data_IF_415713988912
#
_entry.id   IF_415713988912
#
_cell.length_a   1.000
_cell.length_b   1.000
_cell.length_c   1.000
_cell.angle_alpha   90.00
_cell.angle_beta   90.00
_cell.angle_gamma   90.00
#
_symmetry.space_group_name_H-M   'P 1'
#
loop_
_entity.id
_entity.type
_entity.pdbx_description
1 polymer ?
#
# COMPACT_ATOMS: atom_id res chain seq x y z
N UNK A 1 -51.94 -10.21 -42.89
CA UNK A 1 -50.91 -8.83 -42.93
C UNK A 1 -50.27 -8.83 -41.32
N UNK A 2 -49.18 -9.65 -41.69
CA UNK A 2 -48.40 -9.50 -40.27
C UNK A 2 -47.78 -7.97 -40.05
N UNK A 3 -48.05 -7.25 -38.74
CA UNK A 3 -47.17 -6.03 -38.38
C UNK A 3 -45.60 -6.28 -38.10
N UNK A 4 -45.22 -5.72 -38.98
CA UNK A 4 -43.26 -6.18 -38.54
C UNK A 4 -43.21 -5.50 -37.37
N UNK A 5 -42.34 -5.92 -36.48
CA UNK A 5 -42.03 -5.50 -35.44
C UNK A 5 -40.52 -5.06 -35.49
N UNK A 6 -40.39 -3.63 -35.99
CA UNK A 6 -38.67 -3.29 -35.74
C UNK A 6 -38.24 -3.18 -34.51
N UNK A 7 -37.49 -4.37 -34.08
CA UNK A 7 -36.78 -4.17 -32.75
C UNK A 7 -35.25 -2.98 -32.79
N UNK A 8 -36.31 -1.99 -32.60
CA UNK A 8 -34.75 -0.45 -32.10
C UNK A 8 -33.51 -1.38 -31.10
N UNK A 9 -32.09 -2.02 -31.76
CA UNK A 9 -31.21 -2.10 -30.90
C UNK A 9 -30.71 -0.91 -30.64
N UNK A 10 -30.73 -0.18 -29.66
CA UNK A 10 -29.71 0.66 -29.34
C UNK A 10 -28.71 0.50 -28.63
N UNK A 11 -27.49 0.82 -29.68
CA UNK A 11 -25.67 -0.01 -29.40
C UNK A 11 -25.10 0.96 -28.73
N UNK A 12 -25.62 1.29 -27.16
CA UNK A 12 -25.05 1.60 -26.39
C UNK A 12 -23.27 1.83 -25.74
N UNK A 13 -22.39 1.59 -26.68
CA UNK A 13 -21.49 1.15 -27.47
C UNK A 13 -20.27 3.02 -27.14
N UNK A 14 -21.01 3.59 -26.50
CA UNK A 14 -19.83 4.85 -26.72
C UNK A 14 -19.49 5.38 -25.17
N UNK A 15 -20.12 4.36 -23.91
CA UNK A 15 -19.67 4.43 -22.50
C UNK A 15 -18.42 3.88 -22.28
N UNK A 16 -17.41 3.25 -23.15
CA UNK A 16 -16.38 2.77 -22.18
C UNK A 16 -15.51 3.41 -22.26
N UNK A 17 -14.99 4.15 -23.42
CA UNK A 17 -13.50 5.27 -23.57
C UNK A 17 -14.09 6.58 -22.40
N UNK A 18 -14.71 6.87 -21.56
CA UNK A 18 -14.30 7.63 -20.41
C UNK A 18 -13.89 6.71 -19.20
N UNK A 19 -13.09 5.47 -19.67
CA UNK A 19 -12.31 5.20 -19.18
C UNK A 19 -11.19 5.95 -18.27
N UNK A 20 -11.34 6.32 -16.71
CA UNK A 20 -10.16 6.28 -16.03
C UNK A 20 -9.93 7.49 -16.24
N UNK A 21 -10.30 9.11 -16.40
CA UNK A 21 -9.53 10.03 -15.64
C UNK A 21 -10.02 9.59 -13.94
N UNK A 22 -9.26 8.34 -13.36
CA UNK A 22 -9.52 8.25 -12.47
C UNK A 22 -9.02 9.52 -11.39
N UNK A 23 -9.91 9.92 -10.63
CA UNK A 23 -9.92 11.46 -9.64
C UNK A 23 -9.11 10.96 -8.80
N UNK A 24 -8.21 12.03 -8.37
CA UNK A 24 -7.25 12.78 -7.61
C UNK A 24 -7.31 11.55 -6.23
N UNK A 25 -8.48 12.15 -5.74
CA UNK A 25 -9.13 11.08 -4.45
C UNK A 25 -9.05 9.16 -4.65
N UNK A 26 -9.35 9.07 -5.90
CA UNK A 26 -9.34 7.17 -6.22
C UNK A 26 -7.67 6.89 -6.36
N UNK A 27 -6.80 7.62 -6.96
CA UNK A 27 -5.83 7.39 -6.64
C UNK A 27 -5.21 6.98 -5.77
N UNK A 28 -5.29 8.49 -5.06
CA UNK A 28 -4.54 8.67 -3.27
C UNK A 28 -5.33 7.55 -2.30
N UNK A 29 -6.57 7.14 -2.52
CA UNK A 29 -6.79 5.92 -1.27
C UNK A 29 -6.98 4.60 -1.98
N UNK A 30 -6.82 4.57 -3.34
CA UNK A 30 -6.03 3.31 -3.86
C UNK A 30 -4.32 3.05 -3.04
N UNK A 31 -3.73 4.10 -3.54
CA UNK A 31 -2.23 4.08 -3.14
C UNK A 31 -2.14 4.10 -1.44
N UNK A 32 -2.79 4.47 -0.83
CA UNK A 32 -3.05 4.51 0.53
C UNK A 32 -3.63 3.11 1.14
N UNK A 33 -4.47 2.74 0.62
CA UNK A 33 -4.84 1.08 0.82
C UNK A 33 -3.62 0.21 0.72
N UNK A 34 -3.03 0.32 -0.65
CA UNK A 34 -2.31 -0.64 -1.01
C UNK A 34 -1.06 -0.27 0.00
N UNK A 35 -0.59 0.37 0.57
CA UNK A 35 0.40 0.79 1.58
C UNK A 35 0.04 -0.05 3.10
N UNK A 36 -1.26 -0.14 2.83
CA UNK A 36 -1.91 -0.45 4.60
C UNK A 36 -2.36 -2.07 4.22
N UNK A 37 -1.75 -2.81 3.10
CA UNK A 37 -2.29 -3.93 2.84
C UNK A 37 -1.42 -5.30 4.16
N UNK A 38 -0.86 -4.84 5.25
CA UNK A 38 -0.28 -6.05 5.93
C UNK A 38 -0.97 -5.20 6.94
N UNK A 39 -1.39 -4.70 6.85
CA UNK A 39 -2.95 -4.63 7.98
C UNK A 39 -4.32 -4.87 7.97
N UNK A 40 -4.99 -4.90 6.84
CA UNK A 40 -5.99 -5.39 6.44
C UNK A 40 -5.94 -6.88 5.96
N UNK A 41 -7.03 -7.56 5.76
CA UNK A 41 -7.39 -8.58 4.71
C UNK A 41 -7.47 -8.34 3.86
N UNK A 42 -8.77 -7.30 3.39
CA UNK A 42 -8.86 -7.26 1.94
C UNK A 42 -9.15 -5.69 1.48
N UNK A 43 -9.39 -5.00 0.68
CA UNK A 43 -9.89 -3.82 0.12
C UNK A 43 -10.32 -3.33 -1.58
N UNK A 44 -11.34 -3.12 -1.47
CA UNK A 44 -11.64 -2.71 -2.67
C UNK A 44 -12.37 -1.42 -2.87
N UNK A 45 -12.37 -0.42 -4.03
CA UNK A 45 -12.90 0.73 -4.61
C UNK A 45 -14.30 0.36 -4.78
N UNK A 46 -14.97 1.20 -4.21
CA UNK A 46 -16.63 1.48 -4.18
C UNK A 46 -17.57 2.74 -5.51
N UNK A 47 -17.11 3.47 -4.77
CA UNK A 47 -17.11 4.63 -5.94
C UNK A 47 -16.14 5.58 -6.18
N UNK A 48 -16.16 6.52 -6.92
CA UNK A 48 -15.13 7.87 -7.09
C UNK A 48 -15.76 8.47 -8.12
N UNK A 49 -16.43 9.85 -7.55
CA UNK A 49 -16.41 11.33 -7.72
C UNK A 49 -15.18 12.15 -7.95
N UNK A 50 -15.15 13.64 -8.61
CA UNK A 50 -13.83 14.25 -8.85
C UNK A 50 -13.98 15.02 -7.35
N UNK A 51 -14.53 14.97 -6.33
CA UNK A 51 -14.33 15.17 -4.95
C UNK A 51 -14.16 14.71 -4.04
N UNK A 52 -14.45 12.98 -3.93
CA UNK A 52 -14.22 12.25 -3.08
C UNK A 52 -13.72 10.39 -3.74
N UNK A 53 -13.47 9.61 -2.84
CA UNK A 53 -13.60 8.51 -3.57
C UNK A 53 -13.99 7.52 -1.95
N UNK A 54 -14.53 6.48 -2.40
CA UNK A 54 -14.79 5.69 -1.41
C UNK A 54 -14.57 4.07 -1.76
N UNK A 55 -13.85 3.04 -0.09
CA UNK A 55 -13.62 1.84 -0.27
C UNK A 55 -14.43 1.46 0.71
N UNK A 56 -14.54 -0.07 0.38
CA UNK A 56 -14.98 -0.88 1.53
C UNK A 56 -13.90 -1.81 1.76
N UNK A 57 -13.19 -1.63 3.49
CA UNK A 57 -11.85 -2.39 4.14
C UNK A 57 -12.40 -3.40 4.41
N UNK A 58 -11.83 -4.78 4.36
CA UNK A 58 -12.11 -5.29 5.04
C UNK A 58 -10.91 -5.81 6.35
N UNK A 59 -11.23 -5.29 7.18
CA UNK A 59 -10.35 -5.24 8.77
C UNK A 59 -9.67 -6.83 9.25
N UNK A 60 -8.72 -7.14 9.23
CA UNK A 60 -8.05 -8.51 10.41
C UNK A 60 -9.08 -9.02 11.62
N UNK A 61 -9.75 -8.41 12.14
CA UNK A 61 -11.17 -9.17 12.78
C UNK A 61 -12.32 -9.64 12.33
N UNK A 62 -12.17 -9.74 10.63
CA UNK A 62 -13.30 -9.52 9.92
C UNK A 62 -14.51 -9.38 9.85
N UNK A 63 -14.21 -7.53 10.03
CA UNK A 63 -15.41 -6.46 9.65
C UNK A 63 -14.92 -5.80 8.75
N UNK A 64 -16.40 -5.19 8.07
CA UNK A 64 -15.63 -4.64 6.62
C UNK A 64 -16.31 -2.82 7.41
N UNK A 65 -15.66 -2.03 7.12
CA UNK A 65 -15.63 -0.46 7.36
C UNK A 65 -15.60 0.06 6.00
N UNK A 66 -16.39 0.83 5.36
CA UNK A 66 -16.59 1.61 4.49
C UNK A 66 -15.82 2.84 4.47
N UNK A 67 -15.06 3.72 3.65
CA UNK A 67 -14.08 4.03 3.84
C UNK A 67 -14.21 5.61 3.25
N UNK A 68 -14.50 6.58 3.39
CA UNK A 68 -14.40 8.04 2.23
C UNK A 68 -13.25 8.78 2.52
N UNK A 69 -12.35 9.18 1.75
CA UNK A 69 -11.58 10.19 1.34
C UNK A 69 -11.93 11.48 1.03
N UNK A 70 -12.01 12.37 1.09
CA UNK A 70 -12.38 13.94 0.70
C UNK A 70 -11.11 14.86 0.46
N UNK A 71 -11.76 16.30 0.61
CA UNK A 71 -10.74 17.18 0.60
C UNK A 71 -10.35 17.74 2.30
N UNK A 72 -11.16 17.09 2.80
CA UNK A 72 -11.39 17.20 4.69
C UNK A 72 -10.63 16.19 5.30
N UNK A 73 -9.98 15.26 4.54
CA UNK A 73 -9.34 13.98 4.62
C UNK A 73 -9.96 12.51 4.92
N UNK A 74 -9.77 11.88 5.69
CA UNK A 74 -10.47 10.29 5.53
C UNK A 74 -11.77 10.03 6.52
N UNK A 75 -12.63 9.24 6.42
CA UNK A 75 -13.48 8.90 6.91
C UNK A 75 -14.26 7.50 6.89
N UNK A 76 -14.84 7.13 7.59
CA UNK A 76 -16.03 6.29 8.23
C UNK A 76 -16.90 6.66 7.53
N UNK A 77 -17.88 6.35 6.38
CA UNK A 77 -18.94 5.65 5.72
C UNK A 77 -20.11 5.32 6.62
N UNK A 78 -21.42 5.59 7.34
CA UNK A 78 -22.18 5.23 8.95
C UNK A 78 -22.64 3.92 7.68
N UNK A 79 -22.42 3.00 8.70
CA UNK A 79 -22.76 2.00 9.19
C UNK A 79 -24.37 1.85 9.17
N UNK A 80 -25.39 1.67 8.68
CA UNK A 80 -26.75 2.04 8.98
C UNK A 80 -27.64 1.92 10.30
N UNK A 81 -26.73 1.80 11.74
CA UNK A 81 -27.46 1.22 12.12
C UNK A 81 -27.07 2.25 13.37
N UNK A 82 -26.25 3.13 13.55
CA UNK A 82 -25.63 3.86 14.84
C UNK A 82 -25.50 5.14 14.64
N UNK A 83 -25.76 6.40 15.26
CA UNK A 83 -25.14 7.64 15.34
C UNK A 83 -26.04 8.57 14.52
N UNK A 84 -26.95 9.03 14.60
CA UNK A 84 -27.94 10.00 13.97
C UNK A 84 -27.75 11.54 14.20
N UNK A 85 -26.53 11.24 15.38
CA UNK A 85 -26.23 12.38 16.62
C UNK A 85 -24.82 13.28 16.27
N UNK A 86 -23.42 11.96 15.79
CA UNK A 86 -22.36 12.91 16.23
C UNK A 86 -21.69 12.89 14.65
N UNK A 87 -20.90 13.53 14.57
CA UNK A 87 -20.15 14.05 13.34
C UNK A 87 -18.95 13.29 13.67
N UNK A 88 -18.98 12.23 12.54
CA UNK A 88 -17.95 11.19 12.69
C UNK A 88 -17.00 11.56 12.51
N UNK A 89 -15.63 11.20 13.41
CA UNK A 89 -14.25 11.86 13.52
C UNK A 89 -13.40 11.72 12.13
N UNK A 90 -12.83 13.13 11.72
CA UNK A 90 -11.83 13.20 10.77
C UNK A 90 -10.79 13.02 10.69
N UNK A 91 -9.41 11.98 10.43
CA UNK A 91 -8.78 11.35 10.07
C UNK A 91 -7.73 12.04 8.96
N UNK A 92 -6.32 12.88 9.38
CA UNK A 92 -5.65 13.09 8.32
C UNK A 92 -4.88 12.23 7.24
N UNK A 93 -4.66 10.59 7.86
CA UNK A 93 -4.52 9.80 7.55
C UNK A 93 -5.04 8.56 7.71
N UNK A 94 -5.21 7.48 6.50
CA UNK A 94 -5.95 6.37 6.42
C UNK A 94 -5.41 5.60 7.59
N UNK A 95 -4.16 5.27 7.98
CA UNK A 95 -3.57 4.74 9.57
C UNK A 95 -3.96 5.51 10.73
N UNK A 96 -4.37 6.52 10.98
CA UNK A 96 -4.86 7.19 12.14
C UNK A 96 -6.54 6.49 12.27
N UNK A 97 -7.41 6.29 10.82
CA UNK A 97 -8.49 6.33 10.43
C UNK A 97 -8.60 4.54 11.34
N UNK A 98 -7.44 3.28 10.76
CA UNK A 98 -7.68 2.10 10.70
C UNK A 98 -7.39 2.12 11.86
N UNK A 99 -6.03 2.53 12.70
CA UNK A 99 -5.59 2.49 13.75
C UNK A 99 -7.09 2.80 15.19
N UNK A 100 -7.80 3.62 14.74
CA UNK A 100 -8.74 4.00 15.21
C UNK A 100 -9.80 2.75 15.69
N UNK A 101 -10.15 2.53 14.62
CA UNK A 101 -11.30 1.54 14.59
C UNK A 101 -11.28 0.35 14.32
N UNK A 102 -9.48 -0.54 14.77
CA UNK A 102 -9.18 -1.47 14.16
C UNK A 102 -7.92 -2.03 14.95
N UNK A 103 -8.09 -2.56 16.49
CA UNK A 103 -7.25 -3.48 17.42
C UNK A 103 -6.09 -4.10 17.15
N UNK A 104 -6.80 -4.99 15.88
CA UNK A 104 -5.84 -5.88 15.34
C UNK A 104 -4.81 -4.27 14.46
N UNK A 105 -5.12 -4.16 13.99
CA UNK A 105 -4.36 -3.47 12.98
C UNK A 105 -3.68 -2.66 13.71
N UNK A 106 -3.47 -2.61 14.79
CA UNK A 106 -2.47 -1.45 15.41
C UNK A 106 -1.72 -1.90 16.00
N UNK A 107 -2.41 -3.13 16.58
CA UNK A 107 -0.51 -4.59 16.88
C UNK A 107 -0.17 -5.02 15.66
N UNK A 108 -0.59 -5.42 14.38
CA UNK A 108 0.16 -5.34 13.42
C UNK A 108 1.06 -3.91 12.42
N UNK A 109 0.50 -3.10 13.16
CA UNK A 109 1.25 -1.78 12.64
C UNK A 109 3.01 -2.12 13.79
N UNK A 110 2.61 -1.88 14.94
CA UNK A 110 3.42 -2.05 15.90
C UNK A 110 4.59 -2.94 15.47
N UNK A 111 3.68 -4.39 15.71
CA UNK A 111 4.65 -5.92 14.93
C UNK A 111 5.53 -5.38 13.85
N UNK A 112 5.06 -4.80 12.35
CA UNK A 112 5.68 -4.48 11.52
C UNK A 112 6.85 -3.66 11.30
N UNK A 113 6.86 -2.53 12.66
CA UNK A 113 8.19 -1.55 12.24
C UNK A 113 8.84 -2.17 13.48
N UNK A 114 8.66 -2.84 14.38
CA UNK A 114 9.80 -3.75 15.04
C UNK A 114 10.29 -4.75 13.92
N UNK A 115 9.45 -5.60 13.53
CA UNK A 115 10.42 -6.05 12.19
C UNK A 115 11.28 -5.42 11.28
N UNK A 116 10.84 -4.48 10.67
CA UNK A 116 11.51 -3.42 10.22
C UNK A 116 12.81 -2.84 10.86
N UNK A 117 12.63 -2.42 12.27
CA UNK A 117 13.97 -1.98 12.76
C UNK A 117 14.76 -3.05 13.48
N UNK A 118 14.45 -3.94 13.86
CA UNK A 118 15.24 -5.38 13.40
C UNK A 118 16.02 -6.29 12.42
N UNK A 119 14.93 -5.85 11.13
CA UNK A 119 15.94 -6.05 9.93
C UNK A 119 17.08 -5.10 9.23
N UNK A 120 17.15 -3.94 9.89
CA UNK A 120 17.68 -2.73 9.70
C UNK A 120 19.00 -3.18 10.49
N UNK A 121 18.63 -3.02 12.00
CA UNK A 121 20.07 -3.59 12.81
C UNK A 121 20.91 -5.09 12.29
N UNK A 122 20.31 -6.02 12.19
CA UNK A 122 21.14 -7.22 11.60
C UNK A 122 21.72 -7.20 10.09
N UNK A 123 21.16 -5.95 9.14
CA UNK A 123 21.84 -5.23 8.73
C UNK A 123 23.01 -4.29 8.26
N UNK A 124 23.08 -3.95 9.65
CA UNK A 124 24.76 -2.86 10.22
C UNK A 124 25.43 -4.10 11.08
N UNK A 125 25.05 -4.89 11.03
CA UNK A 125 26.24 -5.99 11.98
C UNK A 125 27.09 -6.66 11.05
N UNK A 126 26.05 -6.98 10.25
CA UNK A 126 27.03 -7.85 8.83
C UNK A 126 27.72 -6.56 7.91
N UNK A 127 27.52 -5.40 7.70
CA UNK A 127 28.59 -4.57 7.30
C UNK A 127 29.14 -3.94 8.01
N UNK A 128 29.61 -4.46 9.42
CA UNK A 128 30.82 -3.92 10.20
C UNK A 128 31.52 -5.26 10.27
N UNK A 129 31.16 -6.41 10.19
CA UNK A 129 31.59 -7.51 10.28
C UNK A 129 32.74 -7.56 9.43
N UNK A 130 31.92 -7.30 7.80
CA UNK A 130 32.84 -6.90 6.49
C UNK A 130 33.73 -5.82 6.23
N UNK A 131 33.61 -4.46 6.75
CA UNK A 131 34.67 -3.65 7.53
C UNK A 131 36.11 -4.45 8.26
N UNK A 132 35.93 -4.55 9.20
CA UNK A 132 36.53 -5.62 10.07
C UNK A 132 37.56 -6.71 9.13
N UNK A 133 37.07 -7.19 7.96
CA UNK A 133 38.20 -8.34 7.71
C UNK A 133 38.40 -7.87 6.45
N UNK A 134 38.57 -6.59 5.74
CA UNK A 134 38.90 -5.97 4.58
C UNK A 134 40.15 -4.90 5.28
N UNK A 135 40.26 -4.99 6.25
CA UNK A 135 41.19 -4.16 7.12
C UNK A 135 42.71 -4.93 7.04
N UNK A 136 42.37 -6.45 7.13
CA UNK A 136 43.32 -7.29 7.64
C UNK A 136 44.63 -7.88 6.35
N UNK A 137 43.61 -7.42 5.15
CA UNK A 137 44.89 -7.31 3.71
C UNK A 137 45.25 -6.19 3.66
N UNK A 138 46.42 -5.77 4.51
CA UNK A 138 47.36 -5.06 3.83
C UNK A 138 48.10 -5.53 2.79
N UNK A 139 47.59 -4.81 1.12
CA UNK A 139 48.58 -4.97 0.65
C UNK A 139 50.10 -4.65 1.12
N UNK A 140 50.84 -6.10 0.27
CA UNK A 140 52.23 -6.51 0.72
C UNK A 140 53.25 -5.15 -0.32
N UNK A 141 53.34 -3.75 0.34
CA UNK A 141 54.16 -3.08 -0.27
C UNK A 141 55.07 -4.00 -1.64
N UNK A 142 54.71 -3.19 -2.94
CA UNK A 142 55.08 -3.77 -4.27
C UNK A 142 56.66 -3.27 -4.18
N UNK A 143 57.15 -3.58 -4.42
CA UNK A 143 58.24 -3.03 -4.86
C UNK A 143 58.93 -1.65 -6.14
N UNK A 144 59.27 -0.55 -5.23
CA UNK A 144 59.28 0.45 -6.59
C UNK A 144 59.39 -0.03 -7.52
N UNK A 145 58.68 0.56 -8.52
CA UNK A 145 59.34 0.58 -9.81
C UNK A 145 60.19 2.00 -10.33
N UNK A 146 61.33 1.60 -10.79
CA UNK A 146 62.47 2.96 -11.40
C UNK A 146 61.75 3.23 -12.26
N UNK A 147 61.89 4.64 -11.66
CA UNK A 147 60.65 6.21 -12.63
C UNK A 147 61.98 6.54 -13.19
N UNK A 148 62.78 6.25 -14.57
CA UNK A 148 62.80 7.25 -15.19
C UNK A 148 61.98 8.48 -15.42
N UNK A 149 62.41 9.59 -15.33
CA UNK A 149 62.07 10.76 -15.89
C UNK A 149 62.19 11.01 -17.52
N UNK A 150 61.13 11.35 -18.02
CA UNK A 150 61.51 11.64 -19.16
C UNK A 150 60.36 12.58 -19.28
N UNK A 151 60.89 14.16 -19.41
CA UNK A 151 59.46 15.08 -19.28
C UNK A 151 59.85 15.82 -20.69
N UNK A 152 58.26 15.22 -21.41
CA UNK A 152 57.79 16.19 -22.86
C UNK A 152 57.17 16.92 -22.44
N UNK A 153 57.11 18.14 -22.41
CA UNK A 153 56.14 19.41 -22.98
C UNK A 153 54.94 19.52 -23.82
N UNK A 154 53.86 19.21 -23.80
CA UNK A 154 53.19 19.11 -25.23
C UNK A 154 51.68 19.76 -24.56
N UNK A 155 51.72 21.25 -25.01
CA UNK A 155 50.94 22.10 -24.43
C UNK A 155 49.38 21.56 -25.46
N UNK A 156 48.37 22.20 -24.64
CA UNK A 156 47.25 23.28 -25.14
C UNK A 156 46.08 22.33 -25.43
N UNK A 157 45.63 21.82 -24.66
CA UNK A 157 43.62 21.84 -24.75
C UNK A 157 42.99 22.85 -23.99
N UNK A 158 41.95 23.36 -24.90
CA UNK A 158 40.87 24.55 -24.56
C UNK A 158 39.93 23.74 -24.19
N UNK A 159 39.13 24.35 -22.62
CA UNK A 159 38.17 24.00 -21.86
C UNK A 159 37.08 23.84 -23.06
N UNK A 160 36.22 22.61 -22.92
CA UNK A 160 34.99 22.04 -24.16
C UNK A 160 34.01 22.75 -22.70
N UNK A 161 32.89 23.69 -23.03
CA UNK A 161 32.03 23.86 -22.27
C UNK A 161 30.93 22.69 -22.29
N UNK A 162 30.55 21.91 -21.06
CA UNK A 162 29.46 21.04 -21.35
C UNK A 162 27.52 21.84 -21.43
N UNK A 163 27.18 21.83 -22.47
CA UNK A 163 25.81 21.77 -22.01
C UNK A 163 25.02 20.86 -21.96
N UNK A 164 24.35 20.62 -20.72
CA UNK A 164 23.20 19.24 -20.39
C UNK A 164 22.32 19.21 -21.84
N UNK A 165 22.69 18.08 -22.73
CA UNK A 165 21.81 17.69 -23.16
C UNK A 165 20.51 17.17 -22.78
N UNK A 166 19.11 17.75 -23.21
CA UNK A 166 17.85 17.18 -22.78
C UNK A 166 17.57 15.79 -23.47
N UNK A 167 17.86 14.81 -22.74
CA UNK A 167 17.40 13.75 -23.09
C UNK A 167 15.79 13.34 -23.24
N UNK A 168 15.51 13.27 -24.58
CA UNK A 168 14.09 12.71 -24.89
C UNK A 168 13.56 11.36 -24.27
N UNK A 169 12.48 11.34 -23.53
CA UNK A 169 12.07 10.04 -22.88
C UNK A 169 11.58 8.91 -23.77
N UNK A 170 11.94 7.59 -22.74
CA UNK A 170 12.27 6.32 -23.52
C UNK A 170 10.27 5.82 -23.49
N UNK A 171 9.50 5.75 -24.90
CA UNK A 171 8.48 4.81 -25.22
C UNK A 171 7.99 3.35 -24.23
N UNK A 172 7.19 4.34 -24.08
CA UNK A 172 6.14 3.12 -22.87
C UNK A 172 5.78 2.11 -23.47
N UNK A 173 6.13 1.49 -24.70
CA UNK A 173 5.39 0.05 -25.11
C UNK A 173 6.04 -1.11 -24.71
N UNK A 174 5.37 -2.01 -24.91
CA UNK A 174 6.50 -3.50 -24.25
C UNK A 174 6.92 -4.26 -23.13
N UNK A 175 5.63 -4.18 -22.10
CA UNK A 175 5.84 -5.19 -21.55
C UNK A 175 4.16 -6.08 -21.02
N UNK A 176 3.81 -6.86 -22.22
CA UNK A 176 3.09 -7.76 -22.03
C UNK A 176 3.33 -8.98 -22.01
N UNK A 177 2.69 -9.70 -21.38
CA UNK A 177 3.38 -11.92 -21.12
C UNK A 177 4.41 -11.62 -20.23
N UNK A 178 3.70 -12.13 -19.09
CA UNK A 178 3.96 -13.90 -18.70
C UNK A 178 3.61 -13.79 -17.50
N UNK A 179 2.12 -14.65 -17.11
CA UNK A 179 1.89 -15.14 -16.32
C UNK A 179 1.08 -16.04 -16.22
N UNK A 180 1.08 -17.79 -16.69
CA UNK A 180 0.29 -18.62 -16.70
C UNK A 180 -0.45 -18.78 -15.19
N UNK A 181 -1.22 -19.15 -15.84
CA UNK A 181 -2.64 -19.79 -14.21
C UNK A 181 -2.50 -21.15 -14.34
N UNK A 182 -2.01 -21.85 -12.91
CA UNK A 182 -2.26 -23.18 -12.20
C UNK A 182 -3.27 -23.18 -11.96
N UNK A 183 -4.23 -23.32 -12.33
CA UNK A 183 -5.95 -23.83 -11.56
C UNK A 183 -5.66 -25.05 -10.58
N UNK A 184 -5.58 -24.98 -9.83
CA UNK A 184 -5.44 -26.04 -9.02
C UNK A 184 -6.59 -25.73 -7.66
N UNK A 185 -8.08 -26.93 -8.37
CA UNK A 185 -9.12 -26.83 -7.84
C UNK A 185 -8.93 -27.43 -6.62
N UNK A 186 -8.92 -27.04 -4.76
CA UNK A 186 -9.16 -27.67 -3.77
C UNK A 186 -10.63 -27.31 -3.34
N UNK A 187 -11.62 -28.28 -3.66
CA UNK A 187 -12.75 -28.39 -2.69
C UNK A 187 -12.25 -28.84 -1.40
N UNK A 188 -12.07 -28.08 0.06
CA UNK A 188 -12.42 -28.37 0.86
C UNK A 188 -14.36 -28.22 1.65
N UNK A 189 -14.05 -29.57 1.96
CA UNK A 189 -15.16 -29.85 2.64
C UNK A 189 -15.42 -29.20 4.02
N UNK A 190 -16.59 -28.65 4.40
CA UNK A 190 -16.57 -27.93 5.28
C UNK A 190 -17.54 -28.87 6.38
N UNK A 191 -16.88 -29.21 7.66
CA UNK A 191 -17.56 -29.46 8.60
C UNK A 191 -18.66 -28.89 9.32
N UNK A 192 -19.93 -29.22 9.57
CA UNK A 192 -20.74 -28.45 10.48
C UNK A 192 -20.01 -28.27 11.98
N UNK A 193 -20.46 -26.75 12.79
CA UNK A 193 -19.80 -27.18 14.02
C UNK A 193 -21.47 -26.28 14.47
N UNK A 194 -21.30 -27.15 15.24
CA UNK A 194 -22.42 -27.04 16.39
C UNK A 194 -22.89 -25.94 17.63
N UNK A 195 -23.87 -25.36 17.33
CA UNK A 195 -24.59 -24.10 18.59
C UNK A 195 -23.55 -24.54 19.79
N UNK A 196 -23.31 -23.17 20.87
CA UNK A 196 -22.63 -23.26 22.19
C UNK A 196 -23.06 -22.45 22.40
N UNK A 197 -23.93 -22.86 23.91
CA UNK A 197 -24.45 -21.79 24.75
C UNK A 197 -24.14 -20.41 25.04
N UNK A 198 -24.46 -19.80 25.24
CA UNK A 198 -23.80 -18.15 25.92
C UNK A 198 -24.59 -17.99 27.42
N UNK A 199 -23.59 -18.38 28.42
CA UNK A 199 -24.07 -18.03 29.87
C UNK A 199 -23.82 -16.81 30.28
N UNK A 200 -25.41 -16.18 30.33
CA UNK A 200 -25.52 -14.88 31.00
C UNK A 200 -24.79 -14.76 32.61
N UNK A 201 -23.83 -14.15 32.34
CA UNK A 201 -22.72 -13.73 33.52
C UNK A 201 -23.54 -12.18 34.25
N UNK A 202 -24.05 -12.03 35.01
CA UNK A 202 -24.86 -10.74 35.81
C UNK A 202 -23.68 -10.64 36.92
N UNK A 203 -22.98 -9.33 36.36
CA UNK A 203 -22.52 -9.28 37.77
C UNK A 203 -23.57 -8.12 38.78
N UNK A 204 -23.75 -8.48 39.63
CA UNK A 204 -24.02 -7.47 41.04
C UNK A 204 -22.91 -6.41 41.44
N UNK A 205 -22.77 -5.05 41.24
CA UNK A 205 -21.91 -4.27 41.82
C UNK A 205 -23.42 -3.65 42.94
N UNK A 206 -23.01 -3.91 43.88
CA UNK A 206 -23.42 -3.14 45.07
C UNK A 206 -22.46 -2.36 45.58
N UNK A 207 -22.37 -1.05 45.52
CA UNK A 207 -21.53 -0.13 46.38
C UNK A 207 -22.26 0.92 47.03
N UNK A 208 -21.90 0.72 48.49
CA UNK A 208 -22.12 1.50 49.65
C UNK A 208 -22.38 2.84 49.24
N UNK A 209 -23.26 3.40 49.50
CA UNK A 209 -23.71 4.77 50.09
C UNK A 209 -22.42 4.95 51.26
N UNK A 210 -22.06 5.58 51.70
CA UNK A 210 -21.53 6.72 53.18
C UNK A 210 -21.03 8.04 52.91
N UNK A 211 -21.90 8.79 53.90
CA UNK A 211 -21.70 9.72 54.37
C UNK A 211 -23.05 10.95 53.22
#
# INVERSE_FOLDING_TARGET
MPASSQKLARDDSHGSYMNKINSFYERELRAALEEQRFGVEDAFMLDSTPNDAKASVVLLEGKTVEVKLSKEGFRLVAQKRASFLKRKPVYETIDDLLAAVSPMYKSRLHDTLLDKLNAIAARLDVAETRKSDNRSLSPSPSPSPDYSYSATPTAGTPIRSLTPEVGSPPDLATLDSVRGLNSIHVEHTRPALTARASTHTSYYSAFSEMD
#
